data_IF_571354548979
#
_entry.id   IF_571354548979
#
_cell.length_a   1.000
_cell.length_b   1.000
_cell.length_c   1.000
_cell.angle_alpha   90.00
_cell.angle_beta   90.00
_cell.angle_gamma   90.00
#
_symmetry.space_group_name_H-M   'P 1'
#
loop_
_entity.id
_entity.type
_entity.pdbx_description
1 polymer ?
#
# COMPACT_ATOMS: atom_id res chain seq x y z
N UNK A 1 17.51 -56.31 -87.93
CA UNK A 1 17.68 -55.05 -87.35
C UNK A 1 16.20 -54.81 -86.92
N UNK A 2 15.48 -54.81 -87.82
CA UNK A 2 14.23 -54.83 -86.78
C UNK A 2 14.06 -54.94 -85.25
N UNK A 3 14.81 -55.86 -84.83
CA UNK A 3 14.60 -55.91 -83.52
C UNK A 3 15.58 -55.38 -83.13
N UNK A 4 16.82 -55.19 -83.52
CA UNK A 4 17.57 -54.22 -82.66
C UNK A 4 17.06 -53.19 -82.15
N UNK A 5 16.50 -52.29 -83.92
CA UNK A 5 15.46 -51.15 -83.69
C UNK A 5 14.50 -51.19 -82.35
N UNK A 6 13.68 -52.18 -82.32
CA UNK A 6 13.08 -52.53 -80.91
C UNK A 6 13.50 -52.59 -80.00
N UNK A 7 14.79 -53.13 -79.68
CA UNK A 7 15.46 -52.95 -77.92
C UNK A 7 15.88 -51.67 -78.36
N UNK A 8 16.15 -51.22 -78.82
CA UNK A 8 17.08 -49.65 -78.78
C UNK A 8 16.03 -48.83 -78.43
N UNK A 9 14.82 -49.03 -79.20
CA UNK A 9 13.16 -48.29 -78.66
C UNK A 9 13.07 -48.73 -77.40
N UNK A 10 12.85 -49.60 -77.16
CA UNK A 10 12.39 -50.49 -75.52
C UNK A 10 13.47 -49.77 -74.65
N UNK A 11 14.81 -49.76 -74.74
CA UNK A 11 15.66 -49.60 -73.86
C UNK A 11 15.39 -47.80 -74.09
N UNK A 12 15.17 -46.98 -74.73
CA UNK A 12 14.96 -45.95 -74.32
C UNK A 12 13.07 -45.26 -74.11
N UNK A 13 12.45 -46.52 -74.20
CA UNK A 13 11.07 -46.48 -73.38
C UNK A 13 11.36 -47.15 -71.47
N UNK A 14 12.49 -47.56 -71.49
CA UNK A 14 12.85 -47.77 -70.22
C UNK A 14 12.92 -46.36 -69.43
N UNK A 15 11.69 -45.86 -69.17
CA UNK A 15 11.40 -44.72 -68.07
C UNK A 15 11.59 -45.10 -66.97
N UNK A 16 13.04 -44.85 -66.30
CA UNK A 16 13.46 -44.90 -65.13
C UNK A 16 11.82 -44.39 -64.24
N UNK A 17 11.75 -45.58 -63.24
CA UNK A 17 10.27 -45.14 -62.50
C UNK A 17 10.59 -44.08 -61.97
N UNK A 18 9.92 -42.77 -61.96
CA UNK A 18 9.89 -41.52 -61.25
C UNK A 18 9.86 -41.61 -59.98
N UNK A 19 10.92 -40.75 -59.37
CA UNK A 19 10.89 -41.11 -57.93
C UNK A 19 10.39 -39.61 -57.34
N UNK A 20 9.81 -40.24 -56.67
CA UNK A 20 8.82 -39.34 -56.05
C UNK A 20 9.69 -39.36 -54.26
N UNK A 21 10.21 -39.98 -54.02
CA UNK A 21 10.38 -39.50 -52.56
C UNK A 21 10.65 -38.47 -51.70
N UNK A 22 11.40 -37.70 -52.65
CA UNK A 22 12.29 -36.83 -52.23
C UNK A 22 11.26 -35.25 -52.22
N UNK A 23 10.16 -35.78 -53.37
CA UNK A 23 8.93 -34.79 -53.37
C UNK A 23 8.39 -34.67 -52.45
N UNK A 24 8.16 -36.34 -51.93
CA UNK A 24 7.26 -36.52 -50.90
C UNK A 24 7.67 -36.53 -49.10
N UNK A 25 8.86 -36.28 -49.18
CA UNK A 25 9.95 -36.06 -47.96
C UNK A 25 9.24 -34.70 -47.62
N UNK A 26 9.64 -33.82 -48.71
CA UNK A 26 9.55 -32.40 -48.51
C UNK A 26 7.81 -32.12 -48.35
N UNK A 27 7.28 -32.76 -48.76
CA UNK A 27 5.79 -32.31 -48.88
C UNK A 27 5.36 -32.63 -47.46
N UNK A 28 6.04 -33.62 -46.75
CA UNK A 28 5.58 -34.55 -45.43
C UNK A 28 6.29 -33.39 -44.70
N UNK A 29 6.86 -32.85 -44.77
CA UNK A 29 7.14 -31.40 -43.73
C UNK A 29 6.31 -30.92 -43.86
N UNK A 30 5.49 -30.39 -44.06
CA UNK A 30 4.07 -29.66 -43.82
C UNK A 30 3.09 -30.07 -43.11
N UNK A 31 3.26 -31.13 -42.86
CA UNK A 31 2.59 -31.68 -41.46
C UNK A 31 2.81 -31.36 -40.06
N UNK A 32 4.11 -30.65 -40.18
CA UNK A 32 4.46 -30.41 -38.72
C UNK A 32 4.73 -28.66 -39.01
N UNK A 33 4.24 -27.68 -40.53
CA UNK A 33 4.74 -26.40 -40.45
C UNK A 33 3.81 -25.56 -39.30
N UNK A 34 2.93 -25.44 -38.75
CA UNK A 34 2.45 -24.92 -37.59
C UNK A 34 3.38 -25.27 -36.65
N UNK A 35 3.76 -25.83 -36.24
CA UNK A 35 5.02 -25.74 -34.95
C UNK A 35 6.31 -25.22 -35.74
N UNK A 36 6.21 -24.92 -36.47
CA UNK A 36 7.33 -24.31 -37.35
C UNK A 36 7.45 -22.50 -37.01
N UNK A 37 8.03 -21.93 -36.64
CA UNK A 37 8.69 -20.41 -36.18
C UNK A 37 8.40 -19.71 -37.42
N UNK A 38 9.43 -20.56 -38.51
CA UNK A 38 9.80 -19.42 -39.73
C UNK A 38 8.57 -19.93 -40.32
N UNK A 39 7.74 -20.50 -40.33
CA UNK A 39 6.10 -20.44 -41.69
C UNK A 39 5.21 -19.95 -40.07
N UNK A 40 4.61 -20.36 -39.05
CA UNK A 40 3.78 -19.71 -38.36
C UNK A 40 4.17 -18.24 -38.09
N UNK A 41 5.62 -17.65 -38.05
CA UNK A 41 5.69 -16.10 -37.81
C UNK A 41 6.34 -15.32 -39.65
N UNK A 42 5.93 -16.09 -40.37
CA UNK A 42 6.37 -15.28 -41.82
C UNK A 42 4.92 -14.89 -42.25
N UNK A 43 5.72 -13.53 -43.20
CA UNK A 43 4.61 -12.74 -43.70
C UNK A 43 3.73 -13.63 -44.19
N UNK A 44 2.03 -13.17 -44.18
CA UNK A 44 1.04 -14.12 -44.56
C UNK A 44 1.26 -14.21 -46.25
N UNK A 45 2.11 -13.51 -46.98
CA UNK A 45 2.16 -13.63 -48.39
C UNK A 45 2.66 -15.24 -48.93
N UNK A 46 3.92 -14.64 -48.01
CA UNK A 46 4.95 -16.19 -47.57
C UNK A 46 4.30 -17.49 -47.53
N UNK A 47 3.48 -16.84 -46.15
CA UNK A 47 2.71 -18.76 -45.61
C UNK A 47 2.09 -19.16 -46.96
N UNK A 48 0.76 -17.88 -47.17
CA UNK A 48 0.21 -18.32 -48.95
C UNK A 48 1.12 -18.89 -50.24
N UNK A 49 2.15 -18.76 -50.09
CA UNK A 49 2.87 -19.09 -51.43
C UNK A 49 3.59 -20.43 -50.99
N UNK A 50 3.62 -20.73 -50.01
CA UNK A 50 4.07 -21.78 -49.01
C UNK A 50 2.92 -23.00 -49.27
N UNK A 51 1.76 -22.62 -49.10
CA UNK A 51 0.68 -23.61 -49.16
C UNK A 51 0.41 -23.57 -50.26
N UNK A 52 0.18 -23.14 -51.18
CA UNK A 52 0.04 -23.61 -52.80
C UNK A 52 1.22 -24.00 -53.37
N UNK A 53 2.47 -23.83 -53.00
CA UNK A 53 3.29 -24.96 -53.51
C UNK A 53 3.04 -26.48 -53.06
N UNK A 54 2.62 -26.64 -51.54
CA UNK A 54 2.24 -27.38 -50.58
C UNK A 54 1.20 -28.43 -51.33
N UNK A 55 0.04 -27.77 -52.06
CA UNK A 55 -0.70 -28.17 -52.92
C UNK A 55 -0.49 -28.42 -54.08
N UNK A 56 0.53 -28.18 -54.67
CA UNK A 56 0.87 -28.74 -56.16
C UNK A 56 1.69 -29.75 -55.96
N UNK A 57 2.78 -29.87 -55.16
CA UNK A 57 3.60 -30.51 -54.45
C UNK A 57 2.54 -31.99 -54.57
N UNK A 58 1.48 -31.73 -53.52
CA UNK A 58 0.14 -32.95 -53.33
C UNK A 58 -0.27 -33.72 -54.57
N UNK A 59 -0.54 -32.74 -55.74
CA UNK A 59 -1.65 -32.63 -56.64
C UNK A 59 -0.88 -33.68 -57.62
N UNK A 60 0.38 -33.20 -58.20
CA UNK A 60 1.83 -33.85 -58.70
C UNK A 60 2.33 -35.21 -57.83
N UNK A 61 1.92 -35.41 -56.93
CA UNK A 61 2.22 -36.73 -56.42
C UNK A 61 1.41 -37.69 -56.47
N UNK A 62 -0.19 -37.36 -56.55
CA UNK A 62 -1.51 -37.68 -56.49
C UNK A 62 -1.16 -38.56 -58.22
N UNK A 63 -1.08 -37.73 -59.37
CA UNK A 63 -0.93 -38.20 -60.53
C UNK A 63 -0.28 -39.84 -60.48
N UNK A 64 -1.18 -40.53 -61.43
CA UNK A 64 -0.69 -41.97 -61.73
C UNK A 64 0.16 -42.03 -62.89
N UNK A 65 0.60 -40.89 -63.61
CA UNK A 65 1.34 -40.30 -64.97
C UNK A 65 1.89 -39.27 -64.60
N UNK A 66 3.05 -39.36 -64.31
CA UNK A 66 3.80 -38.01 -63.87
C UNK A 66 5.02 -38.48 -64.32
N UNK A 67 5.83 -36.65 -64.85
CA UNK A 67 6.88 -37.45 -65.79
C UNK A 67 8.68 -36.90 -64.64
N UNK A 68 9.56 -37.48 -64.24
CA UNK A 68 10.40 -37.02 -63.64
C UNK A 68 10.82 -35.33 -63.53
N UNK A 69 10.43 -34.56 -64.69
CA UNK A 69 10.52 -33.13 -64.87
C UNK A 69 9.18 -32.65 -64.11
N UNK A 70 8.07 -32.66 -63.96
CA UNK A 70 6.65 -32.52 -63.86
C UNK A 70 7.41 -33.09 -62.12
N UNK A 71 8.02 -33.52 -61.39
CA UNK A 71 8.11 -33.96 -60.04
C UNK A 71 9.32 -33.15 -59.79
N UNK A 72 10.24 -32.62 -60.19
CA UNK A 72 11.75 -32.02 -60.31
C UNK A 72 11.18 -30.81 -60.33
N UNK A 73 9.96 -30.01 -60.79
CA UNK A 73 9.54 -28.92 -61.01
C UNK A 73 8.57 -28.55 -59.88
N UNK A 74 7.66 -29.80 -59.38
CA UNK A 74 7.22 -29.22 -58.25
C UNK A 74 7.85 -29.32 -56.98
N UNK A 75 9.17 -29.58 -57.04
CA UNK A 75 9.99 -29.82 -55.72
C UNK A 75 10.91 -28.53 -55.65
N UNK A 76 11.18 -28.23 -56.72
CA UNK A 76 11.77 -26.98 -56.77
C UNK A 76 11.31 -25.89 -55.94
N UNK A 77 9.59 -25.83 -56.57
CA UNK A 77 8.57 -24.39 -56.35
C UNK A 77 8.52 -24.83 -55.01
N UNK A 78 8.42 -26.17 -54.51
CA UNK A 78 8.05 -26.03 -53.27
C UNK A 78 9.42 -26.09 -51.98
N UNK A 79 10.46 -26.22 -52.13
CA UNK A 79 11.76 -25.56 -51.84
C UNK A 79 12.19 -23.86 -51.74
N UNK A 80 11.84 -23.41 -53.16
CA UNK A 80 11.76 -21.93 -53.40
C UNK A 80 11.05 -21.32 -52.27
N UNK A 81 9.62 -21.92 -51.86
CA UNK A 81 8.73 -21.21 -51.50
C UNK A 81 9.15 -21.34 -49.80
N UNK A 82 9.34 -22.73 -49.32
CA UNK A 82 10.13 -22.77 -48.08
C UNK A 82 11.43 -22.37 -47.47
N UNK A 83 12.28 -21.68 -48.38
CA UNK A 83 13.23 -21.42 -48.11
C UNK A 83 12.99 -19.76 -47.97
N UNK A 84 11.79 -19.33 -48.85
CA UNK A 84 11.66 -17.93 -48.93
C UNK A 84 10.46 -17.46 -47.54
N UNK A 85 10.29 -18.28 -46.80
CA UNK A 85 9.88 -18.10 -45.56
C UNK A 85 10.48 -17.32 -44.53
N UNK A 86 9.93 -16.56 -43.82
CA UNK A 86 10.79 -15.58 -43.43
C UNK A 86 10.68 -15.43 -41.72
N UNK A 87 9.93 -16.25 -41.41
CA UNK A 87 9.20 -16.20 -39.74
C UNK A 87 10.91 -16.06 -38.79
N UNK A 88 10.85 -15.16 -37.70
CA UNK A 88 11.91 -15.77 -36.65
C UNK A 88 11.10 -16.49 -35.43
N UNK A 89 12.14 -16.72 -34.63
CA UNK A 89 11.62 -17.57 -33.36
C UNK A 89 10.89 -16.36 -32.36
N UNK A 90 10.03 -17.25 -31.77
CA UNK A 90 9.03 -16.28 -31.08
C UNK A 90 9.96 -15.79 -29.87
N UNK A 91 10.26 -14.17 -29.41
CA UNK A 91 10.56 -13.88 -28.72
C UNK A 91 10.27 -13.46 -27.50
N UNK A 92 9.77 -14.23 -26.28
CA UNK A 92 8.87 -14.21 -25.14
C UNK A 92 9.61 -13.15 -24.19
N UNK A 93 10.46 -13.02 -23.99
CA UNK A 93 11.52 -12.42 -22.87
C UNK A 93 10.61 -11.08 -22.20
N UNK A 94 10.38 -10.17 -23.25
CA UNK A 94 10.10 -8.62 -22.58
C UNK A 94 8.67 -9.07 -22.01
N UNK A 95 7.46 -9.87 -22.25
CA UNK A 95 6.16 -10.45 -21.90
C UNK A 95 6.87 -11.09 -20.39
N UNK A 96 7.81 -11.90 -20.51
CA UNK A 96 8.27 -12.51 -19.20
C UNK A 96 8.54 -11.71 -18.12
N UNK A 97 9.52 -10.38 -18.23
CA UNK A 97 9.92 -9.72 -17.42
C UNK A 97 8.73 -8.89 -17.22
N UNK A 98 7.96 -8.44 -17.86
CA UNK A 98 6.73 -7.38 -17.86
C UNK A 98 5.58 -8.15 -16.79
N UNK A 99 5.61 -9.94 -17.32
CA UNK A 99 4.92 -10.45 -16.07
C UNK A 99 5.04 -10.55 -15.13
N UNK A 100 6.75 -10.71 -14.70
CA UNK A 100 7.31 -10.82 -13.20
C UNK A 100 7.17 -10.00 -12.44
N UNK A 101 7.14 -8.66 -13.16
CA UNK A 101 6.90 -7.53 -12.21
C UNK A 101 5.59 -7.66 -11.45
N UNK A 102 4.48 -8.25 -12.32
CA UNK A 102 3.57 -8.60 -10.97
C UNK A 102 3.69 -9.29 -9.72
N UNK A 103 4.60 -9.91 -9.91
CA UNK A 103 5.07 -10.78 -8.32
C UNK A 103 5.55 -9.73 -7.29
N UNK A 104 5.21 -8.30 -7.05
CA UNK A 104 5.47 -7.71 -6.17
C UNK A 104 4.60 -6.56 -6.71
N UNK A 105 3.34 -6.56 -7.19
CA UNK A 105 2.52 -5.70 -7.76
C UNK A 105 1.35 -4.79 -6.26
N UNK A 106 1.89 -5.87 -5.32
CA UNK A 106 1.27 -5.32 -4.25
C UNK A 106 2.01 -4.68 -3.38
N UNK A 107 3.18 -4.43 -3.46
CA UNK A 107 4.04 -3.37 -2.95
C UNK A 107 4.41 -2.49 -3.79
N UNK A 108 3.52 -1.92 -4.27
CA UNK A 108 3.37 -0.74 -5.75
C UNK A 108 2.60 -0.02 -5.15
N UNK A 109 2.87 1.38 -4.74
CA UNK A 109 1.72 2.42 -4.69
C UNK A 109 0.87 2.52 -5.92
N UNK A 110 1.18 2.48 -6.97
CA UNK A 110 0.92 2.26 -8.07
C UNK A 110 -0.39 1.25 -8.50
N UNK A 111 -0.16 0.79 -7.76
CA UNK A 111 -0.98 -0.90 -8.14
C UNK A 111 -2.32 -0.50 -6.94
N UNK A 112 -1.22 -1.06 -5.57
CA UNK A 112 -2.62 -0.81 -4.19
C UNK A 112 -3.37 -0.30 -4.34
N UNK A 113 -2.60 1.48 -4.53
CA UNK A 113 -3.94 2.43 -4.21
C UNK A 113 -4.37 3.15 -5.47
N UNK A 114 -4.83 2.03 -6.87
CA UNK A 114 -5.21 2.61 -7.53
C UNK A 114 -6.89 2.17 -7.62
N UNK A 115 -7.53 2.59 -8.37
CA UNK A 115 -8.81 2.59 -8.52
C UNK A 115 -9.19 1.14 -9.09
N UNK A 116 -10.17 0.18 -8.26
CA UNK A 116 -10.53 -1.40 -7.89
C UNK A 116 -10.95 -1.90 -9.48
N UNK A 117 -11.28 -1.01 -10.46
CA UNK A 117 -11.64 -1.50 -11.84
C UNK A 117 -10.24 -1.37 -12.82
N UNK A 118 -9.18 -0.47 -12.38
CA UNK A 118 -8.04 -0.42 -13.04
C UNK A 118 -6.82 -1.77 -12.32
N UNK A 119 -7.19 -1.84 -11.15
CA UNK A 119 -6.16 -3.03 -10.86
C UNK A 119 -6.96 -4.72 -11.06
N UNK A 120 -8.28 -4.45 -11.83
CA UNK A 120 -9.11 -5.76 -12.30
C UNK A 120 -8.64 -5.84 -13.59
N UNK A 121 -8.18 -4.95 -14.35
CA UNK A 121 -8.13 -4.75 -15.74
C UNK A 121 -6.47 -5.00 -16.07
N UNK A 122 -5.84 -4.58 -14.91
CA UNK A 122 -4.41 -5.08 -14.69
C UNK A 122 -4.02 -6.48 -14.27
N UNK A 123 -4.78 -6.58 -13.24
CA UNK A 123 -4.43 -8.60 -13.31
C UNK A 123 -5.41 -8.81 -14.40
N UNK A 124 -6.49 -8.86 -15.15
CA UNK A 124 -6.68 -9.88 -16.26
C UNK A 124 -5.54 -9.74 -16.94
N UNK A 125 -4.71 -8.43 -17.73
CA UNK A 125 -3.76 -8.59 -18.37
C UNK A 125 -2.85 -9.30 -18.05
N UNK A 126 -2.66 -9.52 -16.89
CA UNK A 126 -1.58 -10.66 -16.22
C UNK A 126 -1.44 -11.97 -16.38
N UNK A 127 -2.86 -12.17 -16.24
CA UNK A 127 -3.45 -13.67 -16.34
C UNK A 127 -3.39 -14.14 -17.68
N UNK A 128 -3.58 -12.95 -18.94
CA UNK A 128 -3.83 -12.92 -20.56
C UNK A 128 -2.28 -13.72 -20.32
N UNK A 129 -1.50 -12.59 -19.78
CA UNK A 129 0.37 -12.76 -20.79
C UNK A 129 0.76 -14.38 -20.08
N UNK A 130 0.09 -14.53 -18.82
CA UNK A 130 1.10 -15.91 -18.27
C UNK A 130 0.09 -16.67 -19.33
N UNK A 131 -1.22 -16.78 -19.85
CA UNK A 131 -1.20 -18.00 -20.39
C UNK A 131 -0.83 -18.10 -21.85
N UNK A 132 -0.17 -17.20 -22.58
CA UNK A 132 0.43 -17.22 -23.72
C UNK A 132 2.24 -17.40 -23.58
N UNK A 133 2.80 -17.00 -21.96
CA UNK A 133 3.62 -17.66 -21.87
C UNK A 133 4.14 -18.90 -21.76
N UNK A 134 2.92 -19.63 -21.72
CA UNK A 134 3.52 -21.11 -21.29
C UNK A 134 2.45 -21.92 -22.55
N UNK A 135 2.09 -21.19 -24.12
CA UNK A 135 1.62 -21.48 -24.93
C UNK A 135 2.89 -22.11 -26.11
N UNK A 136 3.39 -23.61 -26.49
CA UNK A 136 4.35 -24.18 -26.85
C UNK A 136 4.46 -23.35 -28.35
N UNK A 137 3.62 -23.17 -29.09
CA UNK A 137 3.51 -22.37 -30.44
C UNK A 137 2.43 -21.37 -30.66
N UNK A 138 3.17 -20.06 -30.61
CA UNK A 138 2.82 -18.42 -30.47
C UNK A 138 3.18 -17.77 -31.23
N UNK A 139 2.24 -16.93 -31.92
CA UNK A 139 3.17 -16.23 -33.03
C UNK A 139 3.24 -15.00 -32.24
N UNK A 140 5.02 -14.25 -32.90
CA UNK A 140 5.29 -13.04 -32.17
C UNK A 140 4.44 -12.13 -31.90
N UNK A 141 3.41 -11.88 -33.19
CA UNK A 141 2.22 -10.95 -33.15
C UNK A 141 1.18 -11.16 -31.66
N UNK A 142 1.09 -12.59 -31.91
CA UNK A 142 0.08 -12.40 -30.10
C UNK A 142 1.38 -12.02 -28.82
N UNK A 143 2.19 -12.39 -28.74
CA UNK A 143 3.07 -11.85 -28.02
C UNK A 143 2.90 -10.41 -27.98
N UNK A 144 3.49 -9.53 -29.08
CA UNK A 144 3.52 -8.60 -29.05
C UNK A 144 1.64 -7.65 -28.70
N UNK A 145 1.02 -8.46 -29.40
CA UNK A 145 -0.10 -7.97 -28.56
C UNK A 145 -0.38 -7.82 -27.10
N UNK A 146 -0.90 -8.92 -26.38
CA UNK A 146 -0.46 -9.15 -24.70
C UNK A 146 0.38 -8.25 -24.11
N UNK A 147 1.32 -8.32 -24.76
CA UNK A 147 2.08 -6.77 -24.03
C UNK A 147 2.48 -5.92 -24.60
N UNK A 148 1.65 -5.72 -25.15
CA UNK A 148 0.83 -4.08 -25.33
C UNK A 148 0.01 -3.98 -24.78
N UNK A 149 -1.37 -4.90 -24.51
CA UNK A 149 -2.17 -5.21 -23.39
C UNK A 149 -1.57 -4.86 -22.06
N UNK A 150 -0.84 -5.61 -21.14
CA UNK A 150 -0.13 -5.58 -20.14
C UNK A 150 0.43 -4.13 -19.94
N UNK A 151 1.65 -3.65 -20.65
CA UNK A 151 1.84 -2.47 -20.61
C UNK A 151 0.78 -1.19 -20.22
N UNK A 152 0.17 -1.32 -21.39
CA UNK A 152 -1.45 -0.58 -21.27
C UNK A 152 -1.98 -0.56 -20.16
N UNK A 153 -2.33 -1.77 -19.84
CA UNK A 153 -3.15 -1.87 -18.09
C UNK A 153 -2.25 -1.14 -16.76
N UNK A 154 -0.74 -1.49 -17.33
CA UNK A 154 0.09 -1.11 -16.03
C UNK A 154 0.44 0.43 -15.95
N UNK A 155 0.27 1.27 -17.19
CA UNK A 155 0.47 2.85 -17.43
C UNK A 155 -0.89 3.50 -16.77
N UNK A 156 -1.99 2.83 -17.06
CA UNK A 156 -3.32 3.15 -16.82
C UNK A 156 -3.78 2.84 -14.95
N UNK A 157 -2.71 2.93 -14.10
CA UNK A 157 -3.23 2.22 -12.67
C UNK A 157 -2.58 3.57 -12.32
N UNK A 158 -3.38 3.99 -11.19
CA UNK A 158 -3.46 5.42 -11.25
C UNK A 158 -3.40 5.68 -9.43
N UNK A 159 -2.07 4.96 -8.84
CA UNK A 159 -2.53 5.15 -7.54
C UNK A 159 -0.92 6.08 -7.75
N UNK A 160 -1.63 6.76 -6.26
CA UNK A 160 -0.27 7.91 -5.62
C UNK A 160 0.48 6.97 -4.78
N UNK A 161 1.56 7.86 -4.10
CA UNK A 161 2.22 7.46 -3.36
C UNK A 161 1.50 7.77 -1.97
N UNK A 162 1.49 6.74 -0.73
CA UNK A 162 0.80 7.11 0.38
C UNK A 162 1.08 8.01 1.32
N UNK A 163 0.77 9.22 1.33
CA UNK A 163 0.90 10.32 2.16
C UNK A 163 0.73 10.15 3.90
N UNK A 164 1.71 10.04 4.27
CA UNK A 164 2.17 9.27 5.84
C UNK A 164 2.24 10.38 6.26
N UNK A 165 2.55 11.68 6.26
CA UNK A 165 3.20 12.84 6.86
C UNK A 165 2.29 13.54 7.91
N UNK A 166 1.03 13.70 7.03
CA UNK A 166 0.29 14.38 7.85
C UNK A 166 -0.77 13.61 9.50
N UNK A 167 -0.53 12.34 8.83
CA UNK A 167 -1.00 11.13 10.44
C UNK A 167 0.14 10.84 10.84
N UNK A 168 0.99 11.01 10.59
CA UNK A 168 2.21 11.18 11.41
C UNK A 168 2.81 12.31 12.65
N UNK A 169 2.40 13.40 11.63
CA UNK A 169 2.49 15.12 12.34
C UNK A 169 0.99 14.93 13.55
N UNK A 170 -0.16 14.36 13.15
CA UNK A 170 -1.02 13.97 14.12
C UNK A 170 -0.76 13.21 15.05
N UNK A 171 -0.10 12.14 15.10
CA UNK A 171 0.34 11.39 15.89
C UNK A 171 1.32 11.69 16.78
N UNK A 172 2.47 12.30 16.20
CA UNK A 172 3.46 13.08 16.97
C UNK A 172 2.88 13.94 17.89
N UNK A 173 2.05 14.58 17.95
CA UNK A 173 1.32 15.91 18.84
C UNK A 173 0.81 14.40 20.12
N UNK A 174 1.04 13.51 19.98
CA UNK A 174 0.47 12.53 21.03
C UNK A 174 1.98 12.48 22.24
N UNK A 175 3.00 13.01 22.08
CA UNK A 175 3.81 12.72 22.92
C UNK A 175 3.85 14.12 23.95
N UNK A 176 3.66 15.11 23.64
CA UNK A 176 3.35 16.41 24.13
C UNK A 176 1.54 16.06 25.10
N UNK A 177 1.00 15.37 25.04
CA UNK A 177 0.03 15.36 25.46
C UNK A 177 -0.45 15.30 26.89
N UNK A 178 0.39 15.32 27.68
CA UNK A 178 0.52 15.37 28.92
C UNK A 178 0.79 16.67 29.55
N UNK A 179 1.30 17.81 28.81
CA UNK A 179 1.23 18.90 28.64
C UNK A 179 -0.45 19.63 28.16
N UNK A 180 -0.90 19.14 27.71
CA UNK A 180 -1.88 20.04 26.94
C UNK A 180 -3.35 19.44 28.36
N UNK A 181 -3.73 20.93 28.45
CA UNK A 181 -4.59 20.65 29.56
C UNK A 181 -6.14 20.24 28.72
N UNK A 182 -6.72 20.10 27.55
CA UNK A 182 -7.39 19.79 26.53
C UNK A 182 -7.57 18.36 27.00
N UNK A 183 -5.99 17.50 27.50
CA UNK A 183 -6.10 16.16 27.40
C UNK A 183 -6.34 15.51 28.79
N UNK A 184 -5.17 16.19 29.71
CA UNK A 184 -4.72 15.96 30.97
C UNK A 184 -6.27 16.05 31.70
N UNK A 185 -7.09 17.65 31.38
CA UNK A 185 -7.87 17.60 32.35
C UNK A 185 -9.63 16.85 31.09
N UNK A 186 -9.85 16.38 30.36
CA UNK A 186 -10.41 15.71 29.48
C UNK A 186 -11.17 14.27 30.45
N UNK A 187 -12.27 14.07 30.46
CA UNK A 187 -12.95 13.25 30.95
C UNK A 187 -12.64 11.64 30.06
N UNK A 188 -12.04 10.52 31.29
CA UNK A 188 -11.40 9.62 31.48
C UNK A 188 -11.71 8.63 30.49
N UNK A 189 -13.06 8.72 29.35
CA UNK A 189 -13.38 8.10 28.37
C UNK A 189 -12.82 8.96 27.39
N UNK A 190 -12.97 10.08 27.37
CA UNK A 190 -12.55 10.75 26.16
C UNK A 190 -10.40 10.57 26.07
N UNK A 191 -9.92 10.52 27.05
CA UNK A 191 -8.77 10.12 27.30
C UNK A 191 -8.10 9.37 26.71
N UNK A 192 -9.08 7.77 27.01
CA UNK A 192 -8.74 6.61 26.65
C UNK A 192 -9.29 6.70 25.12
N UNK A 193 -10.17 7.14 24.06
CA UNK A 193 -10.62 6.98 23.02
C UNK A 193 -9.98 7.97 22.33
N UNK A 194 -9.00 8.70 22.67
CA UNK A 194 -7.77 8.93 21.92
C UNK A 194 -6.55 8.61 22.21
N UNK A 195 -6.31 7.46 23.15
CA UNK A 195 -4.99 7.11 23.20
C UNK A 195 -5.15 5.83 22.41
N UNK A 196 -6.55 5.11 21.92
CA UNK A 196 -6.79 4.09 21.09
C UNK A 196 -6.54 4.71 20.27
N UNK A 197 -7.21 5.75 19.42
CA UNK A 197 -6.87 6.28 17.73
C UNK A 197 -5.06 6.60 17.45
N UNK A 198 -4.62 7.23 18.66
CA UNK A 198 -3.06 7.38 18.93
C UNK A 198 -2.46 5.98 18.40
N UNK A 199 -3.01 4.94 19.24
CA UNK A 199 -1.86 3.83 19.07
C UNK A 199 -2.52 2.81 17.67
N UNK A 200 -3.57 3.40 17.28
CA UNK A 200 -4.35 2.98 15.97
C UNK A 200 -3.28 3.41 15.03
N UNK A 201 -3.16 4.79 14.85
CA UNK A 201 -2.46 5.64 13.75
C UNK A 201 -0.83 5.44 13.65
N UNK A 202 -0.20 4.74 15.10
CA UNK A 202 1.25 4.28 15.25
C UNK A 202 0.94 3.12 14.60
N UNK A 203 0.39 2.20 14.28
CA UNK A 203 0.24 0.56 14.15
C UNK A 203 0.22 0.70 12.77
N UNK A 204 -0.79 1.62 11.70
CA UNK A 204 -1.38 1.55 10.35
C UNK A 204 0.47 2.68 10.02
N UNK A 205 0.90 3.66 10.36
CA UNK A 205 1.97 4.03 10.41
C UNK A 205 3.13 3.21 10.35
N UNK A 206 3.63 2.22 10.63
CA UNK A 206 4.01 0.80 11.17
C UNK A 206 4.11 0.31 9.80
N UNK A 207 3.22 -0.21 9.02
CA UNK A 207 2.58 -1.08 8.11
C UNK A 207 3.49 -0.88 7.05
N UNK A 208 4.49 -1.37 6.44
CA UNK A 208 5.35 -0.87 4.97
C UNK A 208 3.87 -0.92 4.05
N UNK A 209 3.01 -1.45 3.18
CA UNK A 209 2.39 -0.86 2.52
C UNK A 209 0.97 -1.03 3.50
N UNK A 210 0.58 0.51 3.40
CA UNK A 210 -0.50 0.81 3.97
C UNK A 210 -1.28 1.26 2.48
N UNK A 211 -2.50 1.33 2.24
CA UNK A 211 -3.36 2.57 1.51
C UNK A 211 -3.48 3.73 2.04
N UNK A 212 -3.75 4.44 1.38
CA UNK A 212 -4.12 5.85 1.20
C UNK A 212 -5.58 6.24 2.17
N UNK A 213 -6.25 4.92 1.96
CA UNK A 213 -7.79 5.03 2.45
C UNK A 213 -7.45 4.93 4.20
N UNK A 214 -6.53 3.89 3.97
CA UNK A 214 -6.01 3.19 5.58
C UNK A 214 -6.22 4.49 5.93
N UNK A 215 -4.70 5.29 5.61
CA UNK A 215 -4.56 6.74 6.29
C UNK A 215 -5.13 7.51 6.45
N UNK A 216 -6.19 7.66 5.51
CA UNK A 216 -7.23 8.76 5.87
C UNK A 216 -8.84 7.99 7.03
N UNK A 217 -8.38 7.24 6.80
CA UNK A 217 -9.90 6.88 7.50
C UNK A 217 -9.40 6.78 9.14
N UNK A 218 -7.71 6.11 9.48
CA UNK A 218 -7.01 6.32 10.34
C UNK A 218 -6.79 7.75 11.05
N UNK A 219 -6.67 8.53 10.13
CA UNK A 219 -6.11 10.19 10.34
C UNK A 219 -7.55 11.15 10.94
N UNK A 220 -8.36 10.23 10.27
CA UNK A 220 -10.30 10.46 10.47
C UNK A 220 -10.72 10.58 12.17
N UNK A 221 -10.24 8.79 12.32
CA UNK A 221 -10.63 9.07 13.89
C UNK A 221 -9.94 9.71 14.79
N UNK A 222 -8.21 9.30 14.50
CA UNK A 222 -7.31 10.59 15.57
C UNK A 222 -8.24 11.88 15.54
N UNK A 223 -8.21 12.60 14.49
CA UNK A 223 -8.45 13.93 14.98
C UNK A 223 -9.93 13.95 15.25
N UNK A 224 -11.15 13.03 15.21
CA UNK A 224 -12.29 13.03 15.79
C UNK A 224 -11.89 13.06 17.31
N UNK A 225 -11.46 11.96 17.75
CA UNK A 225 -10.75 11.66 19.37
C UNK A 225 -10.25 12.80 19.98
N UNK A 226 -9.33 13.35 18.69
CA UNK A 226 -8.64 14.96 19.60
C UNK A 226 -9.57 15.61 19.95
N UNK A 227 -10.62 15.93 19.16
CA UNK A 227 -11.68 17.15 19.04
C UNK A 227 -12.92 16.65 20.29
N UNK A 228 -13.02 15.65 20.76
CA UNK A 228 -13.48 15.31 21.70
C UNK A 228 -13.21 15.09 22.81
N UNK A 229 -11.59 16.15 23.13
CA UNK A 229 -11.00 16.16 23.87
C UNK A 229 -11.97 17.22 24.80
N UNK A 230 -12.36 17.31 25.62
CA UNK A 230 -13.45 18.25 27.09
C UNK A 230 -12.64 18.97 28.13
N UNK A 231 -11.04 18.62 28.24
CA UNK A 231 -10.26 19.18 29.17
C UNK A 231 -10.50 21.01 28.74
N UNK A 232 -10.35 21.58 30.32
CA UNK A 232 -10.23 23.05 30.36
C UNK A 232 -9.02 23.22 30.45
N UNK A 233 -8.67 24.85 30.36
CA UNK A 233 -7.48 24.93 31.62
C UNK A 233 -7.27 24.93 32.70
N UNK A 234 -6.43 24.63 33.58
CA UNK A 234 -6.54 24.68 34.59
C UNK A 234 -6.77 25.92 35.34
N UNK A 235 -8.41 26.07 35.96
CA UNK A 235 -7.81 27.45 36.92
C UNK A 235 -6.96 27.09 38.05
N UNK A 236 -6.21 28.11 38.70
CA UNK A 236 -5.31 28.32 39.83
C UNK A 236 -5.37 29.37 40.67
N UNK A 237 -6.30 30.41 40.02
CA UNK A 237 -6.96 31.77 40.90
C UNK A 237 -7.19 31.38 42.62
N UNK A 238 -8.41 30.75 42.47
CA UNK A 238 -8.99 30.56 43.97
C UNK A 238 -7.97 30.25 44.88
N UNK A 239 -7.24 28.86 44.71
CA UNK A 239 -5.99 28.14 45.55
C UNK A 239 -5.19 28.66 45.56
N UNK A 240 -4.75 29.94 44.62
CA UNK A 240 -3.92 30.71 44.58
C UNK A 240 -3.97 32.37 45.81
N UNK A 241 -5.05 32.84 45.53
CA UNK A 241 -5.47 33.17 46.93
C UNK A 241 -6.00 33.05 48.11
N UNK A 242 -6.32 31.66 48.59
CA UNK A 242 -6.51 30.98 49.27
C UNK A 242 -4.93 30.83 50.43
N UNK A 243 -4.22 30.45 49.48
CA UNK A 243 -2.71 30.28 49.49
C UNK A 243 -2.04 31.74 50.21
N UNK A 244 -2.09 33.00 49.23
CA UNK A 244 -2.01 34.16 49.30
C UNK A 244 -1.96 34.96 50.91
N UNK A 245 -3.43 34.49 51.54
CA UNK A 245 -3.98 34.70 52.96
C UNK A 245 -3.12 34.26 53.68
N UNK A 246 -2.40 33.11 53.40
CA UNK A 246 -1.30 32.59 54.74
C UNK A 246 -0.03 33.04 55.09
N UNK A 247 -0.27 34.22 54.23
CA UNK A 247 1.18 35.14 54.20
C UNK A 247 0.80 35.89 55.61
N UNK A 248 -0.43 36.22 55.65
CA UNK A 248 -0.81 37.33 57.05
C UNK A 248 -1.25 36.82 57.70
N UNK A 249 -1.50 35.41 58.26
CA UNK A 249 -1.49 34.18 59.36
C UNK A 249 -1.19 34.55 60.40
N UNK A 250 0.33 35.42 60.85
CA UNK A 250 0.37 35.68 61.94
C UNK A 250 -0.12 36.61 62.51
N UNK A 251 -1.14 37.47 61.84
CA UNK A 251 -2.00 39.13 62.35
C UNK A 251 -3.42 38.64 62.39
N UNK A 252 -3.46 37.11 62.20
CA UNK A 252 -4.67 36.55 61.73
C UNK A 252 -5.46 35.97 63.54
N UNK A 253 -6.01 36.38 64.47
CA UNK A 253 -6.35 35.92 65.71
C UNK A 253 -7.07 34.35 65.41
N UNK A 254 -7.22 33.95 64.32
CA UNK A 254 -8.19 33.06 64.52
C UNK A 254 -7.36 31.52 64.06
N UNK A 255 -5.70 31.95 63.62
CA UNK A 255 -5.05 31.40 63.55
C UNK A 255 -3.49 31.25 64.78
N UNK A 256 -3.46 32.70 65.33
CA UNK A 256 -2.51 32.91 66.34
C UNK A 256 -3.06 32.36 67.98
N UNK A 257 -3.91 32.50 67.82
CA UNK A 257 -4.93 32.22 69.10
C UNK A 257 -5.75 30.39 68.87
N UNK A 258 -5.31 29.84 68.01
CA UNK A 258 -5.90 28.33 67.56
C UNK A 258 -5.17 27.81 68.34
N UNK A 259 -5.61 26.36 68.66
CA UNK A 259 -5.25 25.19 69.08
C UNK A 259 -4.27 24.47 68.22
N UNK A 260 -2.80 24.37 68.81
CA UNK A 260 -1.82 24.37 67.93
C UNK A 260 -1.85 22.95 66.92
N UNK A 261 -2.56 21.90 66.99
CA UNK A 261 -2.85 20.98 66.00
C UNK A 261 -3.41 21.36 64.87
N UNK A 262 -4.50 22.62 64.73
CA UNK A 262 -5.18 23.15 64.70
C UNK A 262 -4.52 24.00 63.51
N UNK A 263 -3.10 24.97 64.00
CA UNK A 263 -2.17 25.80 63.28
C UNK A 263 -0.86 24.63 62.52
N UNK A 264 -0.96 23.19 62.88
CA UNK A 264 -0.19 22.23 61.90
C UNK A 264 -1.24 21.64 61.11
N UNK A 265 -2.21 21.75 61.14
CA UNK A 265 -2.72 21.09 60.14
C UNK A 265 -3.08 22.15 58.80
N UNK A 266 -3.56 23.70 59.37
CA UNK A 266 -3.90 24.99 58.54
C UNK A 266 -2.22 24.66 57.74
N UNK A 267 -1.02 24.98 58.55
CA UNK A 267 0.34 25.07 57.95
C UNK A 267 0.72 24.24 56.85
N UNK A 268 0.46 22.90 57.12
CA UNK A 268 0.37 21.24 56.35
C UNK A 268 -0.39 21.79 54.85
N UNK A 269 -1.33 21.93 55.18
CA UNK A 269 -2.49 22.29 54.09
C UNK A 269 -1.84 24.04 52.88
N UNK A 270 -1.51 24.99 53.78
CA UNK A 270 -0.59 25.83 53.04
C UNK A 270 0.35 25.27 52.20
N UNK A 271 1.26 24.51 52.91
CA UNK A 271 2.61 23.76 52.19
C UNK A 271 1.83 22.67 50.85
N UNK A 272 1.39 22.34 51.03
CA UNK A 272 0.27 21.47 50.11
C UNK A 272 -0.15 22.19 48.41
N UNK A 273 -0.57 23.29 49.08
CA UNK A 273 -1.01 24.17 48.26
C UNK A 273 0.34 24.40 47.21
N UNK A 274 1.01 25.40 48.29
CA UNK A 274 1.86 25.58 47.02
C UNK A 274 2.60 24.56 46.26
N UNK A 275 2.50 23.99 47.11
CA UNK A 275 3.06 22.47 46.08
C UNK A 275 2.64 22.08 44.78
N UNK A 276 1.06 22.71 45.05
CA UNK A 276 -0.05 22.10 43.47
C UNK A 276 0.44 22.97 42.81
N UNK A 277 0.65 24.29 43.30
CA UNK A 277 0.79 25.75 42.54
C UNK A 277 1.93 25.90 41.96
N UNK A 278 2.89 25.33 41.88
CA UNK A 278 4.44 25.48 41.22
C UNK A 278 4.37 24.03 40.40
N UNK A 279 3.18 23.27 40.23
CA UNK A 279 3.63 22.06 39.43
C UNK A 279 3.27 23.11 37.73
N UNK A 280 3.79 22.65 37.24
CA UNK A 280 3.72 22.96 35.81
C UNK A 280 2.46 22.49 34.83
N UNK A 281 2.35 21.17 34.92
CA UNK A 281 0.66 20.42 34.29
C UNK A 281 0.19 19.81 35.31
N UNK A 282 -1.12 20.44 35.90
CA UNK A 282 -1.83 19.96 36.83
C UNK A 282 -3.04 19.71 36.69
N UNK A 283 -3.76 18.86 37.10
CA UNK A 283 -5.26 18.99 36.68
C UNK A 283 -6.15 19.64 37.50
N UNK A 284 -7.54 20.08 37.05
CA UNK A 284 -8.24 20.64 38.31
C UNK A 284 -8.79 19.99 39.17
N UNK A 285 -8.75 18.62 39.00
CA UNK A 285 -9.21 17.75 40.51
C UNK A 285 -7.98 18.39 41.43
N UNK A 286 -6.74 18.19 41.40
CA UNK A 286 -5.69 18.25 42.31
C UNK A 286 -5.53 19.67 42.82
N UNK A 287 -6.16 20.54 41.87
CA UNK A 287 -6.35 21.96 42.29
C UNK A 287 -7.38 22.25 43.48
N UNK A 288 -8.53 21.81 42.79
CA UNK A 288 -9.63 21.64 43.59
C UNK A 288 -9.98 21.15 45.09
N UNK A 289 -9.04 19.61 44.76
CA UNK A 289 -8.90 19.11 46.15
C UNK A 289 -7.66 19.52 46.91
N UNK A 290 -6.92 20.51 46.39
CA UNK A 290 -5.97 20.83 47.41
C UNK A 290 -6.74 22.37 47.96
N UNK A 291 -7.46 23.14 47.16
CA UNK A 291 -8.30 24.48 47.53
C UNK A 291 -9.32 23.80 48.43
N UNK A 292 -10.13 22.59 48.05
CA UNK A 292 -11.17 21.72 49.10
C UNK A 292 -10.14 22.13 50.96
N UNK A 293 -8.80 21.41 50.65
CA UNK A 293 -7.94 20.84 51.88
C UNK A 293 -7.25 21.78 52.62
N UNK A 294 -7.11 23.02 52.20
CA UNK A 294 -6.62 24.12 52.34
C UNK A 294 -7.98 24.56 53.08
N UNK A 295 -9.54 25.14 52.52
CA UNK A 295 -10.52 25.65 52.99
C UNK A 295 -11.25 24.86 54.69
N UNK A 296 -10.68 23.98 54.09
CA UNK A 296 -11.37 23.24 55.43
C UNK A 296 -10.29 23.37 56.94
N UNK A 297 -9.05 23.27 56.53
CA UNK A 297 -8.17 23.81 57.44
C UNK A 297 -8.18 24.74 57.96
N UNK A 298 -8.31 25.95 56.97
CA UNK A 298 -8.78 27.72 57.59
C UNK A 298 -9.79 27.58 58.72
N UNK A 299 -10.99 26.55 57.85
CA UNK A 299 -12.31 26.73 58.46
C UNK A 299 -12.34 26.24 60.08
N UNK A 300 -11.37 25.60 60.16
CA UNK A 300 -11.05 24.24 61.56
C UNK A 300 -10.04 25.41 62.92
N UNK A 301 -9.87 26.80 61.87
CA UNK A 301 -8.83 27.22 62.71
C UNK A 301 -10.40 27.96 64.02
N UNK A 302 -10.07 27.70 65.19
CA UNK A 302 -10.83 28.04 66.25
C UNK A 302 -10.43 29.54 67.02
N UNK A 303 -9.04 30.52 67.12
CA UNK A 303 -8.58 31.16 67.33
C UNK A 303 -9.68 32.31 67.34
N UNK A 304 -10.11 32.61 68.93
CA UNK A 304 -10.71 33.99 68.80
C UNK A 304 -9.77 35.17 69.20
N UNK A 305 -10.67 36.73 68.70
CA UNK A 305 -9.82 37.70 69.35
C UNK A 305 -9.22 37.96 70.57
N UNK A 306 -7.91 38.18 70.53
CA UNK A 306 -7.87 38.64 72.30
C UNK A 306 -8.51 40.18 72.83
N UNK A 307 -9.18 39.38 74.04
CA UNK A 307 -9.81 40.69 74.23
C UNK A 307 -8.50 41.38 75.71
N UNK A 308 -8.76 42.37 75.07
CA UNK A 308 -7.57 43.38 75.71
C UNK A 308 -8.56 44.30 77.10
N UNK A 309 -9.73 44.63 76.89
CA UNK A 309 -10.64 45.61 77.95
C UNK A 309 -10.05 45.13 79.18
N UNK A 310 -10.14 44.59 79.48
CA UNK A 310 -9.54 44.18 81.25
C UNK A 310 -8.09 44.94 81.12
N UNK A 311 -7.21 44.50 80.33
CA UNK A 311 -6.15 44.68 80.45
C UNK A 311 -5.68 46.77 79.90
N UNK A 312 -6.53 47.38 79.32
CA UNK A 312 -7.01 48.49 78.96
C UNK A 312 -7.84 49.50 80.25
N UNK A 313 -8.77 48.85 81.02
CA UNK A 313 -9.15 49.81 81.67
C UNK A 313 -8.39 49.07 83.05
N UNK A 314 -7.38 48.24 83.45
CA UNK A 314 -6.47 48.58 84.80
C UNK A 314 -5.61 49.63 84.28
N UNK A 315 -4.57 49.64 83.28
CA UNK A 315 -4.37 50.75 82.65
C UNK A 315 -4.11 51.92 82.55
N UNK A 316 -5.75 52.44 82.39
CA UNK A 316 -6.72 53.48 82.72
C UNK A 316 -7.04 53.84 84.27
N UNK A 317 -7.03 52.82 85.20
CA UNK A 317 -6.67 53.10 86.51
C UNK A 317 -5.88 53.29 86.90
N UNK A 318 -4.77 53.01 86.64
CA UNK A 318 -3.42 53.46 86.55
C UNK A 318 -2.95 54.68 86.64
N UNK A 319 -3.36 55.77 85.71
CA UNK A 319 -3.40 56.78 85.22
C UNK A 319 -3.93 57.70 85.72
#
# INVERSE_FOLDING_TARGET
EVVKNLKEIIEDLDGNNTDKDSLQKLADESNTKDSNSKYYNADSEKQAAYNKAVEEAKATLAKENVSQAEVDAAKTKLQEAKDALNGADTDKSKLQELSDESATKDAIAKYYNADSEKQATYDKAVEEAKVVLTKENVTQAEVDAVKAKLQEAKDALNGDQTAKEKLQALADESNEKDSNSKYYNADADKQEAYNKAVEEAKAVLAKENVTQSEIDAVKAKLQEAKDALNGADTDKAKLQELSDESAMKETDAKYYNADSDKQVAYDKAVGEAKAVLAKENVTQAEVDAAEAKLQEAKDALNGADTNKEALQNLADESA
#
